data_IF_001220133257
#
_entry.id   IF_001220133257
#
_cell.length_a   1.000
_cell.length_b   1.000
_cell.length_c   1.000
_cell.angle_alpha   90.00
_cell.angle_beta   90.00
_cell.angle_gamma   90.00
#
_symmetry.space_group_name_H-M   'P 1'
#
loop_
_entity.id
_entity.type
_entity.pdbx_description
1 polymer ?
#
# COMPACT_ATOMS: atom_id res chain seq x y z
N UNK A 1 -12.17 -6.19 42.97
CA UNK A 1 -11.87 -7.50 41.87
C UNK A 1 -12.73 -6.76 40.29
N UNK A 2 -13.50 -6.61 39.82
CA UNK A 2 -14.68 -6.11 39.19
C UNK A 2 -14.33 -5.13 38.60
N UNK A 3 -14.48 -4.43 39.05
CA UNK A 3 -13.64 -2.79 38.48
C UNK A 3 -11.97 -2.49 38.33
N UNK A 4 -11.77 -3.00 38.68
CA UNK A 4 -10.45 -3.60 38.66
C UNK A 4 -9.52 -4.31 37.17
N UNK A 5 -10.66 -5.41 36.71
CA UNK A 5 -9.97 -5.78 35.66
C UNK A 5 -11.13 -5.15 34.58
N UNK A 6 -11.90 -4.36 34.89
CA UNK A 6 -12.91 -3.54 33.96
C UNK A 6 -11.44 -2.39 33.42
N UNK A 7 -11.11 -2.06 34.28
CA UNK A 7 -10.24 -1.02 34.35
C UNK A 7 -9.13 -1.08 33.63
N UNK A 8 -8.19 -2.17 33.84
CA UNK A 8 -7.12 -3.01 33.13
C UNK A 8 -7.63 -3.18 31.62
N UNK A 9 -8.69 -3.84 31.63
CA UNK A 9 -9.28 -3.63 29.98
C UNK A 9 -9.39 -2.32 29.13
N UNK A 10 -9.38 -1.51 29.83
CA UNK A 10 -9.63 -0.09 29.22
C UNK A 10 -8.32 0.55 28.99
N UNK A 11 -7.11 0.19 29.96
CA UNK A 11 -5.80 0.36 29.55
C UNK A 11 -5.27 -0.20 28.88
N UNK A 12 -6.05 -1.57 28.66
CA UNK A 12 -4.86 -2.47 27.81
C UNK A 12 -5.60 -2.05 26.25
N UNK A 13 -6.76 -1.77 26.45
CA UNK A 13 -7.43 -1.25 24.64
C UNK A 13 -6.84 0.06 24.92
N UNK A 14 -6.93 0.75 24.88
CA UNK A 14 -6.40 2.25 24.76
C UNK A 14 -5.03 2.55 24.29
N UNK A 15 -3.83 1.41 25.34
CA UNK A 15 -2.59 1.24 24.44
C UNK A 15 -2.52 0.77 23.48
N UNK A 16 -3.15 -0.65 23.10
CA UNK A 16 -3.07 -1.10 21.86
C UNK A 16 -3.23 -0.26 20.88
N UNK A 17 -4.59 0.60 20.81
CA UNK A 17 -4.79 1.84 19.65
C UNK A 17 -3.69 2.54 19.53
N UNK A 18 -3.48 3.43 20.84
CA UNK A 18 -2.15 4.13 20.74
C UNK A 18 -1.11 3.70 20.63
N UNK A 19 -0.37 2.61 20.59
CA UNK A 19 0.58 1.74 19.87
C UNK A 19 0.96 1.77 18.34
N UNK A 20 -0.57 1.17 18.05
CA UNK A 20 -0.75 0.63 17.02
C UNK A 20 -0.70 1.96 15.83
N UNK A 21 -1.53 3.15 16.29
CA UNK A 21 -1.56 4.11 15.19
C UNK A 21 -0.62 5.05 15.46
N UNK A 22 -0.39 5.38 17.19
CA UNK A 22 0.75 6.62 17.02
C UNK A 22 2.44 5.84 17.87
N UNK A 23 2.13 4.88 18.87
CA UNK A 23 3.36 4.89 19.47
C UNK A 23 4.10 3.82 18.88
N UNK A 24 3.69 3.28 17.85
CA UNK A 24 4.49 2.23 16.32
C UNK A 24 5.56 3.48 15.63
N UNK A 25 5.12 4.42 15.22
CA UNK A 25 5.43 5.78 14.00
C UNK A 25 6.48 6.38 15.14
N UNK A 26 6.27 6.92 16.12
CA UNK A 26 7.34 7.46 17.38
C UNK A 26 8.34 6.56 17.69
N UNK A 27 8.52 4.86 18.29
CA UNK A 27 9.29 3.98 17.96
C UNK A 27 10.34 3.76 16.98
N UNK A 28 9.60 3.25 15.77
CA UNK A 28 10.58 2.61 14.47
C UNK A 28 11.27 4.72 14.29
N UNK A 29 10.50 5.77 14.63
CA UNK A 29 11.52 6.77 14.65
C UNK A 29 12.55 7.15 14.78
N UNK A 30 12.52 6.57 16.47
CA UNK A 30 13.66 6.70 17.44
C UNK A 30 14.79 5.75 16.66
N UNK A 31 13.99 4.11 16.41
CA UNK A 31 15.05 3.94 15.87
C UNK A 31 15.95 3.40 14.80
N UNK A 32 14.89 4.30 13.99
CA UNK A 32 16.09 5.03 12.52
C UNK A 32 17.16 5.82 13.02
N UNK A 33 16.84 7.27 13.97
CA UNK A 33 17.75 7.97 14.21
C UNK A 33 18.65 7.00 14.97
N UNK A 34 18.67 6.58 15.93
CA UNK A 34 19.70 5.82 16.58
C UNK A 34 20.63 5.09 15.26
N UNK A 35 20.06 4.54 14.51
CA UNK A 35 20.43 3.39 13.28
C UNK A 35 21.33 4.53 12.63
N UNK A 36 20.71 5.71 11.89
CA UNK A 36 21.39 7.16 11.34
C UNK A 36 22.83 7.39 11.64
N UNK A 37 22.69 7.12 12.79
CA UNK A 37 24.65 6.92 13.48
C UNK A 37 25.46 6.37 13.01
N UNK A 38 25.06 5.00 12.52
CA UNK A 38 26.29 3.81 11.93
C UNK A 38 25.45 3.84 10.79
N UNK A 39 25.20 4.91 9.64
CA UNK A 39 25.23 4.61 7.76
C UNK A 39 26.14 4.46 7.48
N UNK A 40 25.97 3.21 6.49
CA UNK A 40 26.89 3.06 5.34
C UNK A 40 26.78 3.87 4.19
N UNK A 41 27.55 4.05 3.49
CA UNK A 41 27.12 5.08 2.10
C UNK A 41 26.48 3.43 1.29
N UNK A 42 25.53 4.10 0.51
CA UNK A 42 24.37 3.25 -0.26
C UNK A 42 25.34 3.26 -1.78
N UNK A 43 25.47 1.93 -2.47
CA UNK A 43 25.99 1.95 -4.20
C UNK A 43 25.08 2.67 -4.64
N UNK A 44 25.52 3.25 -5.51
CA UNK A 44 25.00 3.76 -6.20
C UNK A 44 25.45 3.41 -8.21
N UNK A 45 24.55 3.70 -9.05
CA UNK A 45 24.85 3.98 -10.13
C UNK A 45 25.35 5.35 -10.49
N UNK A 46 26.54 4.74 -11.21
CA UNK A 46 27.99 5.94 -11.79
C UNK A 46 27.21 6.88 -12.88
N UNK A 47 26.98 5.94 -14.09
CA UNK A 47 26.57 6.44 -15.10
C UNK A 47 25.28 5.98 -15.95
N UNK A 48 25.02 6.62 -17.03
CA UNK A 48 24.11 5.75 -17.82
C UNK A 48 23.81 4.19 -17.95
N UNK A 49 25.12 4.51 -18.82
CA UNK A 49 25.37 2.67 -19.12
C UNK A 49 25.21 1.58 -18.09
N UNK A 50 25.80 2.50 -16.68
CA UNK A 50 25.73 1.69 -15.08
C UNK A 50 23.56 1.22 -15.30
N UNK A 51 23.14 1.70 -15.68
CA UNK A 51 21.62 1.66 -15.16
C UNK A 51 21.49 0.58 -15.61
N UNK A 52 20.51 -0.08 -14.94
CA UNK A 52 20.00 -1.84 -15.37
C UNK A 52 18.88 -1.35 -16.84
N UNK A 53 18.57 -2.71 -17.30
CA UNK A 53 17.55 -3.14 -18.42
C UNK A 53 16.34 -3.20 -17.04
N UNK A 54 15.10 -2.45 -17.52
CA UNK A 54 14.27 -2.57 -17.37
C UNK A 54 12.55 -2.62 -18.05
N UNK A 55 11.95 -3.78 -17.77
CA UNK A 55 10.55 -4.18 -18.23
C UNK A 55 8.96 -3.23 -17.14
N UNK A 56 8.45 -2.52 -17.67
CA UNK A 56 7.13 -1.36 -17.11
C UNK A 56 6.36 -2.39 -18.01
N UNK A 57 5.36 -3.20 -16.55
CA UNK A 57 4.77 -4.10 -17.29
C UNK A 57 2.97 -3.22 -16.69
N UNK A 58 2.30 -2.64 -17.74
CA UNK A 58 1.05 -1.88 -17.41
C UNK A 58 -0.51 -3.24 -17.60
N UNK A 59 -0.61 -3.54 -16.44
CA UNK A 59 -2.14 -4.23 -16.58
C UNK A 59 -3.33 -3.30 -17.36
N UNK A 60 -3.91 -3.73 -17.93
CA UNK A 60 -5.18 -3.09 -18.22
C UNK A 60 -6.31 -3.88 -18.45
N UNK A 61 -7.44 -3.46 -18.43
CA UNK A 61 -8.50 -4.65 -18.70
C UNK A 61 -9.74 -3.66 -18.77
N UNK A 62 -10.20 -3.44 -20.14
CA UNK A 62 -11.45 -2.26 -20.98
C UNK A 62 -11.06 -0.91 -20.10
N UNK A 63 -9.80 -0.33 -20.72
CA UNK A 63 -9.28 1.04 -20.21
C UNK A 63 -9.28 1.51 -21.56
N UNK A 64 -10.22 1.40 -22.34
CA UNK A 64 -10.40 2.92 -24.01
C UNK A 64 -9.98 4.22 -23.68
N UNK A 65 -10.85 4.36 -22.71
CA UNK A 65 -10.82 5.85 -22.48
C UNK A 65 -9.58 6.63 -21.51
N UNK A 66 -8.71 5.70 -20.84
CA UNK A 66 -7.27 6.55 -20.44
C UNK A 66 -6.13 6.02 -21.04
N UNK A 67 -6.01 4.50 -21.75
CA UNK A 67 -4.91 4.32 -22.29
C UNK A 67 -4.11 4.98 -22.91
N UNK A 68 -4.40 5.83 -24.03
CA UNK A 68 -3.75 6.75 -24.60
C UNK A 68 -2.89 7.69 -23.72
N UNK A 69 -3.54 8.03 -22.90
CA UNK A 69 -2.39 8.52 -21.62
C UNK A 69 -1.50 8.21 -20.88
N UNK A 70 -2.31 6.64 -20.51
CA UNK A 70 -1.23 5.79 -19.85
C UNK A 70 0.04 5.27 -21.24
N UNK A 71 -0.05 5.34 -22.37
CA UNK A 71 0.65 5.58 -23.69
C UNK A 71 1.51 6.83 -23.71
N UNK A 72 1.35 7.41 -23.96
CA UNK A 72 1.80 9.36 -24.08
C UNK A 72 2.76 8.54 -22.44
N UNK A 73 2.09 9.04 -21.36
CA UNK A 73 2.73 9.15 -19.87
C UNK A 73 4.05 8.13 -20.14
N UNK A 74 3.97 6.88 -20.46
CA UNK A 74 5.20 5.60 -20.59
C UNK A 74 6.11 6.01 -21.41
N UNK A 75 5.78 6.89 -22.43
CA UNK A 75 6.76 7.14 -23.96
C UNK A 75 7.75 8.56 -23.25
N UNK A 76 7.23 9.14 -22.08
CA UNK A 76 7.70 10.48 -21.83
C UNK A 76 8.47 10.04 -20.42
N UNK A 77 8.60 8.81 -20.20
CA UNK A 77 9.60 8.71 -18.68
C UNK A 77 11.04 8.78 -18.87
N UNK A 78 11.85 9.74 -17.83
CA UNK A 78 13.17 9.94 -18.18
C UNK A 78 14.13 8.27 -17.73
N UNK A 79 14.12 7.86 -18.93
CA UNK A 79 15.02 6.61 -18.83
C UNK A 79 15.79 6.55 -20.29
N UNK A 80 16.80 5.87 -20.25
CA UNK A 80 17.02 5.37 -21.56
C UNK A 80 16.36 4.33 -22.58
N UNK A 81 16.02 4.93 -23.73
CA UNK A 81 14.93 4.02 -24.71
C UNK A 81 15.55 2.53 -24.82
N UNK A 82 16.28 2.30 -25.17
CA UNK A 82 17.30 0.95 -25.56
C UNK A 82 17.00 0.50 -24.12
N UNK A 83 17.20 0.53 -22.98
CA UNK A 83 16.83 0.20 -21.53
C UNK A 83 15.79 -0.22 -20.90
N UNK A 84 14.60 0.26 -21.85
CA UNK A 84 13.23 0.28 -21.36
C UNK A 84 12.31 -0.57 -22.32
N UNK A 85 11.76 -1.63 -21.75
CA UNK A 85 10.76 -2.06 -22.40
C UNK A 85 9.64 -2.10 -21.69
N UNK A 86 8.46 -1.07 -23.00
CA UNK A 86 7.07 -1.43 -22.57
C UNK A 86 6.30 -2.42 -23.19
N UNK A 87 5.38 -3.53 -21.73
CA UNK A 87 5.09 -4.67 -21.88
C UNK A 87 3.63 -4.02 -21.58
N UNK A 88 2.49 -3.88 -22.46
CA UNK A 88 1.20 -4.08 -22.28
C UNK A 88 0.61 -5.06 -22.10
N UNK A 89 -0.42 -5.30 -21.25
CA UNK A 89 -1.42 -6.88 -20.76
C UNK A 89 -2.50 -6.60 -20.64
N UNK A 90 -3.74 -7.08 -22.08
CA UNK A 90 -4.91 -6.37 -21.78
C UNK A 90 -5.72 -7.74 -21.71
N UNK A 91 -5.40 -8.61 -21.30
CA UNK A 91 -6.02 -10.29 -21.08
C UNK A 91 -7.56 -10.07 -20.37
N UNK A 92 -8.48 -10.58 -20.82
CA UNK A 92 -10.48 -10.30 -21.12
C UNK A 92 -10.39 -8.64 -21.49
N UNK A 93 -10.24 -8.34 -22.34
CA UNK A 93 -10.32 -6.78 -23.11
C UNK A 93 -11.30 -7.44 -24.16
N UNK A 94 -12.18 -6.22 -23.82
CA UNK A 94 -13.31 -7.00 -25.07
C UNK A 94 -14.11 -5.20 -25.66
N UNK A 95 -13.00 -3.84 -25.57
CA UNK A 95 -13.63 -2.88 -25.83
C UNK A 95 -12.28 -2.70 -26.77
N UNK A 96 -11.41 -1.15 -27.10
CA UNK A 96 -10.90 -0.85 -28.37
C UNK A 96 -9.26 -0.67 -27.19
N UNK A 97 -9.05 -0.82 -26.22
CA UNK A 97 -7.61 -1.15 -25.30
C UNK A 97 -7.00 -1.82 -26.04
N UNK A 98 -7.09 -3.11 -26.39
CA UNK A 98 -5.90 -3.56 -27.23
C UNK A 98 -5.53 -3.15 -28.68
N UNK A 99 -6.81 -2.89 -29.79
CA UNK A 99 -6.25 -1.91 -30.78
C UNK A 99 -5.72 -0.80 -30.76
N UNK A 100 -6.17 0.04 -29.73
CA UNK A 100 -5.38 0.98 -29.67
C UNK A 100 -4.11 1.17 -29.23
N UNK A 101 -3.18 -0.05 -28.48
CA UNK A 101 -2.25 -0.44 -27.98
C UNK A 101 -1.56 -0.94 -29.08
N UNK A 102 -1.52 -1.57 -29.91
CA UNK A 102 -1.33 -2.36 -31.07
C UNK A 102 -0.91 -1.18 -32.17
N UNK A 103 -1.39 0.00 -32.26
CA UNK A 103 -1.16 1.25 -32.61
C UNK A 103 0.17 1.38 -32.61
N UNK A 104 0.88 1.69 -31.79
CA UNK A 104 2.56 1.93 -31.23
C UNK A 104 3.11 0.34 -31.10
N UNK A 105 3.71 0.71 -32.01
CA UNK A 105 4.89 0.20 -32.61
C UNK A 105 6.42 0.07 -31.49
N UNK A 106 6.67 0.71 -30.37
CA UNK A 106 7.22 0.95 -29.03
C UNK A 106 6.81 -0.23 -28.31
N UNK A 107 5.96 -0.45 -28.11
CA UNK A 107 4.50 -1.47 -27.29
C UNK A 107 4.76 -2.70 -27.25
N UNK A 108 5.40 -3.52 -26.96
CA UNK A 108 4.76 -4.76 -27.17
C UNK A 108 3.42 -5.13 -26.02
N UNK A 109 2.15 -5.53 -26.77
CA UNK A 109 0.63 -6.12 -26.26
C UNK A 109 1.05 -7.36 -26.28
N UNK A 110 0.90 -7.68 -25.07
CA UNK A 110 0.23 -8.86 -24.80
C UNK A 110 -1.63 -9.18 -24.42
N UNK A 111 -1.52 -10.34 -25.41
CA UNK A 111 -3.75 -10.18 -24.70
C UNK A 111 -4.06 -11.67 -24.98
N UNK A 112 -4.65 -12.07 -24.54
CA UNK A 112 -5.42 -13.16 -24.67
C UNK A 112 -7.10 -12.77 -24.13
N UNK A 113 -8.17 -13.36 -24.89
CA UNK A 113 -9.44 -13.02 -24.66
C UNK A 113 -9.98 -13.64 -23.24
N UNK A 114 -9.17 -14.51 -23.06
CA UNK A 114 -9.63 -14.75 -21.73
C UNK A 114 -9.47 -14.12 -20.40
N UNK A 115 -10.55 -13.79 -19.53
CA UNK A 115 -9.86 -13.03 -18.32
C UNK A 115 -9.73 -14.17 -17.03
N UNK A 116 -8.36 -14.07 -16.51
CA UNK A 116 -8.04 -14.57 -15.81
C UNK A 116 -7.23 -14.06 -14.59
N UNK A 117 -7.81 -13.06 -14.55
CA UNK A 117 -7.40 -12.20 -13.25
C UNK A 117 -6.33 -11.75 -13.54
N UNK A 118 -5.96 -10.58 -12.64
CA UNK A 118 -4.20 -9.71 -12.43
C UNK A 118 -3.17 -10.53 -12.29
N UNK A 119 -3.17 -11.24 -11.23
CA UNK A 119 -2.26 -12.01 -11.33
C UNK A 119 -1.56 -13.17 -12.08
N UNK A 120 -2.48 -13.80 -13.24
CA UNK A 120 -2.17 -14.41 -13.79
C UNK A 120 -2.02 -14.01 -15.40
N UNK A 121 -2.68 -12.38 -15.44
CA UNK A 121 -1.96 -11.74 -16.40
C UNK A 121 -0.12 -11.32 -15.90
N UNK A 122 -0.04 -10.79 -14.60
CA UNK A 122 1.52 -10.37 -14.48
C UNK A 122 2.22 -11.82 -14.72
N UNK A 123 2.03 -12.98 -13.83
CA UNK A 123 2.66 -13.96 -14.28
C UNK A 123 2.97 -14.35 -16.12
N UNK A 124 1.90 -14.31 -16.82
CA UNK A 124 2.06 -14.21 -18.30
C UNK A 124 3.42 -13.14 -18.40
N UNK A 125 2.99 -12.00 -18.33
CA UNK A 125 3.95 -10.83 -18.41
C UNK A 125 5.75 -10.87 -18.06
N UNK A 126 5.47 -11.49 -16.95
CA UNK A 126 7.26 -11.65 -16.47
C UNK A 126 7.30 -13.07 -17.38
N UNK A 127 6.74 -13.85 -17.84
CA UNK A 127 7.55 -15.15 -18.98
C UNK A 127 8.31 -14.23 -20.25
N UNK A 128 7.51 -13.28 -20.53
CA UNK A 128 7.97 -12.35 -21.54
C UNK A 128 8.48 -11.25 -21.32
N UNK A 129 9.06 -11.16 -20.34
CA UNK A 129 9.88 -10.02 -19.55
C UNK A 129 11.34 -10.44 -19.53
N UNK A 130 12.31 -10.11 -20.62
CA UNK A 130 13.83 -10.09 -20.30
C UNK A 130 14.62 -9.14 -19.32
N UNK A 131 14.22 -8.13 -19.06
CA UNK A 131 15.38 -7.10 -18.12
C UNK A 131 15.33 -7.79 -16.35
N UNK A 132 16.24 -7.33 -15.61
CA UNK A 132 16.44 -7.70 -14.91
C UNK A 132 16.05 -7.33 -13.54
N UNK A 133 15.37 -6.34 -13.96
CA UNK A 133 14.28 -5.82 -13.34
C UNK A 133 12.40 -5.46 -13.89
N UNK A 134 11.48 -5.56 -13.17
CA UNK A 134 10.21 -5.25 -13.70
C UNK A 134 9.64 -4.61 -12.42
N UNK A 135 8.93 -3.63 -13.40
CA UNK A 135 8.00 -2.46 -12.72
C UNK A 135 7.23 -2.91 -13.27
N UNK A 136 5.53 -3.12 -12.06
CA UNK A 136 4.79 -3.14 -12.34
C UNK A 136 3.64 -2.19 -12.34
N UNK A 137 2.40 -1.81 -12.74
CA UNK A 137 2.04 -0.26 -13.03
C UNK A 137 0.46 -0.65 -13.62
N UNK A 138 -0.48 -0.17 -13.03
CA UNK A 138 -1.80 0.11 -13.05
C UNK A 138 -2.13 1.12 -14.23
N UNK A 139 -3.37 0.43 -15.10
CA UNK A 139 -3.46 1.60 -16.91
C UNK A 139 -4.41 2.82 -16.80
N UNK A 140 -4.93 2.84 -15.43
CA UNK A 140 -5.33 3.89 -15.29
C UNK A 140 -4.56 5.01 -14.26
N UNK A 141 -3.29 4.64 -13.79
CA UNK A 141 -2.34 5.73 -13.34
C UNK A 141 -1.25 6.14 -14.12
N UNK A 142 -0.95 7.69 -13.54
CA UNK A 142 0.27 8.38 -14.84
C UNK A 142 1.24 8.02 -13.80
N UNK A 143 2.61 7.93 -14.03
CA UNK A 143 3.98 7.59 -12.94
C UNK A 143 4.34 9.20 -13.66
N UNK A 144 5.36 9.53 -12.55
CA UNK A 144 6.32 11.01 -12.71
C UNK A 144 7.10 10.69 -13.41
N UNK A 145 8.04 12.03 -14.53
CA UNK A 145 9.07 11.43 -15.41
C UNK A 145 10.02 10.57 -14.83
N UNK A 146 10.34 11.19 -13.65
CA UNK A 146 11.85 10.01 -13.07
C UNK A 146 11.13 8.67 -11.97
N UNK A 147 10.24 7.92 -12.53
CA UNK A 147 9.86 7.38 -11.85
C UNK A 147 10.90 5.38 -11.80
N UNK A 148 11.07 5.83 -13.63
CA UNK A 148 12.03 4.79 -13.41
C UNK A 148 13.23 4.80 -12.47
N UNK A 149 13.48 6.31 -12.89
CA UNK A 149 15.01 6.24 -12.52
C UNK A 149 14.99 6.53 -10.89
N UNK A 150 14.21 6.89 -10.17
CA UNK A 150 14.10 6.77 -9.03
C UNK A 150 14.06 5.65 -8.44
N UNK A 151 13.43 4.71 -9.09
CA UNK A 151 13.25 2.76 -8.46
C UNK A 151 14.40 2.17 -8.40
N UNK A 152 14.99 2.76 -9.88
CA UNK A 152 15.76 1.65 -10.15
C UNK A 152 17.28 1.79 -9.29
N UNK A 153 17.48 2.81 -8.69
CA UNK A 153 18.84 3.61 -7.66
C UNK A 153 18.88 2.34 -7.08
N UNK A 154 17.52 2.14 -6.35
CA UNK A 154 18.05 0.62 -4.76
C UNK A 154 18.65 -0.57 -5.42
N UNK A 155 18.16 -0.55 -6.63
CA UNK A 155 18.83 -2.11 -7.01
C UNK A 155 20.57 -2.37 -7.70
N UNK A 156 21.36 -0.90 -7.36
CA UNK A 156 22.38 -1.11 -6.68
C UNK A 156 23.03 -1.87 -5.31
N UNK A 157 22.07 -1.78 -4.66
CA UNK A 157 22.51 -2.71 -3.30
C UNK A 157 21.51 -4.11 -3.93
N UNK A 158 22.22 -5.14 -3.82
CA UNK A 158 22.42 -6.35 -4.35
C UNK A 158 21.01 -6.90 -3.33
N UNK A 159 20.78 -7.01 -1.77
CA UNK A 159 19.98 -7.03 -1.05
C UNK A 159 18.09 -6.53 -1.05
N UNK A 160 18.55 -5.20 -2.01
CA UNK A 160 17.26 -5.02 -2.24
C UNK A 160 16.34 -5.59 -3.37
N UNK A 161 15.58 -7.00 -2.91
CA UNK A 161 14.64 -7.15 -3.98
C UNK A 161 13.50 -6.80 -4.81
N UNK A 162 13.08 -5.53 -4.06
CA UNK A 162 12.14 -5.09 -4.68
C UNK A 162 11.92 -3.77 -4.00
N UNK A 163 10.89 -2.28 -5.03
CA UNK A 163 11.12 -1.27 -4.62
C UNK A 163 9.55 -0.96 -4.74
N UNK A 164 8.98 -0.73 -3.81
CA UNK A 164 7.24 0.37 -3.90
C UNK A 164 7.34 1.71 -3.99
N UNK A 165 6.63 2.23 -5.14
CA UNK A 165 7.35 3.76 -5.35
C UNK A 165 5.59 4.15 -3.99
N UNK A 166 5.41 5.80 -4.11
CA UNK A 166 3.77 6.02 -3.50
C UNK A 166 2.92 6.27 -4.28
N UNK A 167 1.83 5.80 -3.86
CA UNK A 167 0.49 5.49 -4.40
C UNK A 167 -0.32 7.57 -4.08
N UNK A 168 -0.14 8.50 -4.96
CA UNK A 168 -0.44 9.58 -5.02
C UNK A 168 -2.18 9.32 -5.81
N UNK A 169 -3.25 10.63 -4.95
CA UNK A 169 -4.46 11.11 -5.84
C UNK A 169 -4.59 12.20 -6.25
N UNK A 170 -4.96 12.46 -7.46
CA UNK A 170 -5.13 13.47 -7.86
C UNK A 170 -6.33 14.38 -7.24
N UNK A 171 -5.67 15.90 -7.22
CA UNK A 171 -6.02 16.73 -6.16
C UNK A 171 -6.59 17.60 -7.38
N UNK A 172 -8.29 17.19 -7.48
CA UNK A 172 -8.74 17.91 -8.61
C UNK A 172 -9.36 18.99 -7.86
N UNK A 173 -9.08 20.53 -8.06
CA UNK A 173 -9.35 21.48 -7.42
C UNK A 173 -10.89 21.43 -6.58
N UNK A 174 -11.98 21.07 -7.58
CA UNK A 174 -12.74 21.19 -6.76
C UNK A 174 -13.58 20.76 -5.33
N UNK A 175 -12.74 19.78 -4.74
CA UNK A 175 -13.36 19.40 -4.18
C UNK A 175 -12.15 19.21 -2.47
N UNK A 176 -11.51 20.12 -2.05
CA UNK A 176 -10.44 20.08 -1.15
C UNK A 176 -10.29 20.08 0.02
N UNK A 177 -11.92 19.47 0.73
CA UNK A 177 -12.12 19.60 1.73
C UNK A 177 -12.37 17.76 2.21
N UNK A 178 -13.10 17.25 1.20
CA UNK A 178 -12.76 15.45 1.41
C UNK A 178 -10.81 15.21 1.20
N UNK A 179 -10.80 15.75 0.49
CA UNK A 179 -9.17 15.45 0.56
C UNK A 179 -8.34 15.45 1.27
N UNK A 180 -8.61 16.01 2.65
CA UNK A 180 -7.95 17.10 3.49
C UNK A 180 -7.67 15.51 4.57
N UNK A 181 -9.02 14.54 4.62
CA UNK A 181 -8.70 13.77 5.94
C UNK A 181 -7.56 12.30 5.46
N UNK A 182 -8.24 12.35 4.25
CA UNK A 182 -7.61 11.03 3.12
C UNK A 182 -6.24 11.49 3.04
N UNK A 183 -6.18 13.26 2.22
CA UNK A 183 -4.49 13.17 2.16
C UNK A 183 -3.40 13.48 3.60
N UNK A 184 -4.26 13.29 5.02
CA UNK A 184 -3.15 13.36 5.99
C UNK A 184 -3.05 12.02 6.66
N UNK A 185 -4.44 11.20 6.06
CA UNK A 185 -3.57 9.76 6.60
C UNK A 185 -2.83 8.79 5.54
N UNK A 186 -3.24 9.36 4.45
CA UNK A 186 -2.09 8.72 3.46
C UNK A 186 -0.37 9.69 3.78
N UNK A 187 -0.02 10.79 3.87
CA UNK A 187 1.05 11.28 3.91
C UNK A 187 1.92 10.65 5.52
N UNK A 188 0.38 10.49 6.34
CA UNK A 188 1.32 9.62 7.87
C UNK A 188 1.37 7.89 7.01
N UNK A 189 0.63 7.42 6.59
CA UNK A 189 1.10 6.20 6.08
C UNK A 189 2.34 6.14 5.11
N UNK A 190 2.47 6.97 4.11
CA UNK A 190 3.98 7.19 3.60
C UNK A 190 5.10 7.76 4.12
N UNK A 191 4.40 7.96 5.75
CA UNK A 191 5.89 8.48 6.83
C UNK A 191 6.32 7.40 6.98
N UNK A 192 5.35 6.61 7.42
CA UNK A 192 5.57 5.25 8.21
C UNK A 192 6.60 4.03 7.22
N UNK A 193 5.98 3.56 5.87
CA UNK A 193 6.54 3.03 5.05
C UNK A 193 7.80 3.72 5.09
N UNK A 194 8.21 5.13 4.88
CA UNK A 194 9.87 5.29 4.83
C UNK A 194 10.03 5.01 6.10
N UNK A 195 9.69 5.19 7.45
CA UNK A 195 10.13 5.03 8.42
C UNK A 195 10.76 3.47 8.49
N UNK A 196 10.04 2.43 8.39
CA UNK A 196 10.01 1.56 7.89
C UNK A 196 11.47 1.05 7.24
N UNK A 197 10.92 1.39 5.92
CA UNK A 197 12.19 1.17 4.87
C UNK A 197 13.10 1.93 5.21
N UNK A 198 13.52 2.77 5.96
CA UNK A 198 14.52 3.16 7.09
C UNK A 198 15.70 2.35 8.06
N UNK A 199 14.37 1.77 8.45
CA UNK A 199 14.92 0.60 10.07
C UNK A 199 15.03 -0.38 8.86
N UNK A 200 14.61 -1.23 8.61
CA UNK A 200 14.83 -2.37 8.02
C UNK A 200 14.46 -2.64 6.15
N UNK A 201 13.16 -2.51 6.31
CA UNK A 201 12.12 -2.58 5.11
C UNK A 201 10.69 -2.25 4.88
N UNK A 202 10.53 -1.84 3.83
CA UNK A 202 8.78 -1.36 3.44
C UNK A 202 7.97 -2.83 3.86
N UNK A 203 6.88 -2.34 4.55
CA UNK A 203 6.04 -3.33 5.08
C UNK A 203 4.77 -3.49 4.18
N UNK A 204 4.81 -4.23 3.03
CA UNK A 204 3.97 -3.67 1.78
C UNK A 204 4.08 -3.14 0.54
N UNK A 205 4.46 -3.27 -0.45
CA UNK A 205 4.27 -2.75 -1.93
C UNK A 205 2.98 -1.92 -1.83
N UNK A 206 2.57 -1.04 -2.67
CA UNK A 206 1.18 -0.75 -3.18
C UNK A 206 1.31 -1.58 -4.96
N UNK A 207 0.38 -2.14 -5.28
CA UNK A 207 0.40 -2.57 -6.52
C UNK A 207 0.20 -1.95 -7.82
N UNK A 208 -0.12 -0.31 -7.34
CA UNK A 208 -0.27 0.76 -8.38
C UNK A 208 1.19 0.83 -8.81
N UNK A 209 2.25 0.83 -8.47
CA UNK A 209 3.54 0.95 -8.44
C UNK A 209 4.51 -0.15 -7.55
N UNK A 210 5.00 -1.04 -7.78
CA UNK A 210 5.53 -2.27 -7.46
C UNK A 210 7.00 -2.27 -8.44
N UNK A 211 8.19 -2.92 -8.16
CA UNK A 211 9.09 -3.43 -9.21
C UNK A 211 10.14 -4.21 -8.20
N UNK A 212 10.43 -5.17 -8.88
CA UNK A 212 10.94 -6.58 -8.53
C UNK A 212 12.40 -6.85 -9.17
N UNK A 213 13.58 -7.39 -8.70
CA UNK A 213 14.23 -8.42 -9.48
C UNK A 213 13.52 -9.60 -10.03
N UNK A 214 13.59 -9.71 -11.08
CA UNK A 214 12.98 -10.55 -12.50
C UNK A 214 13.28 -12.18 -11.61
N UNK A 215 13.87 -12.14 -11.14
CA UNK A 215 14.62 -13.43 -10.93
C UNK A 215 13.99 -14.43 -9.61
N UNK A 216 13.46 -12.91 -8.71
CA UNK A 216 13.13 -13.05 -7.36
C UNK A 216 11.30 -13.32 -7.50
N UNK A 217 10.67 -12.88 -8.49
CA UNK A 217 9.58 -12.64 -8.57
C UNK A 217 8.65 -14.16 -8.43
N UNK A 218 8.17 -14.23 -7.40
CA UNK A 218 7.30 -15.59 -7.01
C UNK A 218 5.79 -14.95 -7.53
N UNK A 219 5.12 -16.39 -7.79
CA UNK A 219 3.66 -15.84 -7.85
C UNK A 219 3.12 -15.75 -6.68
N UNK A 220 1.82 -15.18 -6.42
CA UNK A 220 1.20 -15.40 -5.27
C UNK A 220 0.30 -16.32 -5.48
N UNK A 221 -0.22 -17.62 -4.84
CA UNK A 221 -1.03 -18.30 -4.70
C UNK A 221 -1.89 -17.65 -6.00
N UNK A 222 -2.80 -18.65 -6.51
CA UNK A 222 -4.14 -18.38 -7.01
C UNK A 222 -5.28 -17.83 -6.15
N UNK A 223 -6.46 -16.67 -6.18
CA UNK A 223 -6.67 -16.69 -5.69
C UNK A 223 -6.47 -15.61 -4.53
N UNK A 224 -5.38 -15.45 -4.12
CA UNK A 224 -4.80 -14.14 -3.07
C UNK A 224 -5.44 -13.02 -3.59
N UNK A 225 -5.24 -12.39 -2.87
CA UNK A 225 -6.53 -10.76 -2.72
C UNK A 225 -5.79 -9.75 -2.61
N UNK A 226 -4.39 -10.24 -1.87
CA UNK A 226 -3.31 -8.74 -1.84
C UNK A 226 -1.99 -8.83 -1.99
N UNK A 227 -1.96 -9.51 -3.90
CA UNK A 227 -1.04 -9.87 -4.25
C UNK A 227 0.20 -9.50 -4.16
N UNK A 228 0.50 -7.94 -4.17
CA UNK A 228 1.45 -7.15 -4.08
C UNK A 228 2.18 -7.22 -2.26
N UNK A 229 1.27 -7.22 -1.53
CA UNK A 229 1.56 -7.14 -0.12
C UNK A 229 1.95 -8.22 0.25
N UNK A 230 1.75 -9.51 -0.36
CA UNK A 230 2.22 -11.23 -0.40
C UNK A 230 3.43 -11.44 -0.97
N UNK A 231 3.48 -10.27 -2.07
CA UNK A 231 4.63 -10.57 -2.96
C UNK A 231 5.67 -9.86 -2.48
N UNK A 232 5.95 -8.96 -2.14
CA UNK A 232 6.81 -8.10 -1.80
C UNK A 232 7.12 -8.44 0.07
N UNK A 233 6.74 -9.39 0.80
CA UNK A 233 6.92 -9.97 2.00
C UNK A 233 7.42 -11.15 1.66
N UNK A 234 7.09 -11.84 0.77
CA UNK A 234 8.03 -13.16 0.67
C UNK A 234 8.76 -12.69 0.28
N UNK A 235 9.55 -11.89 -0.40
CA UNK A 235 10.75 -11.53 -0.82
C UNK A 235 12.24 -11.50 0.84
N UNK A 236 11.15 -10.99 1.76
CA UNK A 236 11.87 -10.78 2.89
C UNK A 236 12.18 -11.99 3.83
N UNK A 237 10.95 -13.08 3.54
CA UNK A 237 11.10 -14.34 3.83
C UNK A 237 12.60 -14.84 3.44
N UNK A 238 12.52 -14.55 2.20
CA UNK A 238 13.91 -15.30 1.31
C UNK A 238 15.15 -14.14 1.80
N UNK A 239 15.10 -12.92 2.74
CA UNK A 239 16.37 -12.35 2.85
C UNK A 239 16.77 -11.52 2.17
N UNK A 240 16.05 -10.81 1.66
CA UNK A 240 15.65 -9.80 0.38
C UNK A 240 15.33 -8.46 1.05
N UNK A 241 15.13 -7.48 1.02
CA UNK A 241 14.65 -6.28 1.75
C UNK A 241 13.86 -5.38 0.57
N UNK A 242 12.40 -4.71 0.78
CA UNK A 242 11.89 -3.98 -0.23
C UNK A 242 12.18 -2.32 0.31
N UNK A 243 12.33 -1.53 -0.79
CA UNK A 243 12.49 -0.22 -0.25
C UNK A 243 11.62 0.63 -0.82
N UNK A 244 11.34 1.76 0.08
CA UNK A 244 10.42 2.65 -0.33
C UNK A 244 10.93 3.88 -1.15
N UNK A 245 10.14 4.33 -1.76
CA UNK A 245 10.82 5.47 -3.24
C UNK A 245 9.67 6.48 -2.68
N UNK A 246 9.42 7.46 -2.21
CA UNK A 246 8.58 8.76 -2.29
C UNK A 246 8.72 9.17 -3.68
N UNK A 247 9.65 9.56 -4.42
CA UNK A 247 9.97 10.70 -5.31
C UNK A 247 9.73 9.29 -6.86
N UNK A 248 9.28 8.45 -6.79
CA UNK A 248 8.94 7.50 -7.52
C UNK A 248 7.74 7.44 -7.16
N UNK A 249 5.88 8.24 -7.78
CA UNK A 249 4.73 7.87 -7.77
C UNK A 249 4.10 7.50 -8.82
N UNK A 250 3.01 7.02 -8.37
CA UNK A 250 1.58 6.62 -9.14
C UNK A 250 0.58 7.40 -8.70
N UNK A 251 -0.21 8.00 -9.73
CA UNK A 251 -0.83 9.16 -9.57
C UNK A 251 -2.08 8.43 -10.21
N UNK A 252 -3.47 8.26 -9.76
CA UNK A 252 -4.46 8.04 -9.87
C UNK A 252 -5.52 9.21 -9.68
N UNK A 253 -6.98 9.18 -10.40
CA UNK A 253 -8.09 9.65 -10.13
C UNK A 253 -9.13 8.95 -8.79
N UNK A 254 -9.94 10.26 -8.11
CA UNK A 254 -10.73 9.53 -6.56
C UNK A 254 -11.29 8.54 -7.27
N UNK A 255 -11.87 7.97 -6.25
CA UNK A 255 -12.92 6.83 -6.02
C UNK A 255 -14.04 7.97 -6.76
N UNK A 256 -15.24 7.35 -7.78
CA UNK A 256 -16.85 8.12 -7.98
C UNK A 256 -17.77 7.67 -7.05
N UNK A 257 -17.63 6.06 -6.39
CA UNK A 257 -18.56 5.59 -5.90
C UNK A 257 -17.54 4.93 -4.23
N UNK A 258 -18.83 5.72 -3.20
CA UNK A 258 -18.28 5.36 -1.49
C UNK A 258 -18.99 3.65 -1.83
N UNK A 259 -19.42 3.22 -2.80
CA UNK A 259 -20.16 1.37 -2.21
C UNK A 259 -19.00 0.83 -3.37
N UNK A 260 -18.97 1.50 -4.18
CA UNK A 260 -17.34 0.59 -4.37
C UNK A 260 -16.30 0.62 -3.99
N UNK A 261 -15.87 2.05 -3.05
CA UNK A 261 -14.55 1.74 -2.53
C UNK A 261 -14.80 1.00 -1.29
N UNK A 262 -16.15 0.83 -0.51
CA UNK A 262 -16.46 0.08 0.52
C UNK A 262 -16.48 -1.74 0.23
N UNK A 263 -16.94 -2.11 -1.22
CA UNK A 263 -16.68 -2.90 -1.51
C UNK A 263 -15.20 -3.22 -1.95
N UNK A 264 -14.41 -2.39 -2.68
CA UNK A 264 -12.69 -2.62 -2.31
C UNK A 264 -12.25 -2.39 -0.99
N UNK A 265 -12.40 -1.65 0.04
CA UNK A 265 -11.92 -2.27 1.29
C UNK A 265 -12.50 -3.54 2.33
N UNK A 266 -13.69 -3.93 2.21
CA UNK A 266 -14.15 -5.59 2.41
C UNK A 266 -12.91 -6.23 1.79
N UNK A 267 -13.08 -6.24 0.88
CA UNK A 267 -12.16 -7.21 0.31
C UNK A 267 -10.57 -7.05 0.22
N UNK A 268 -10.17 -6.14 0.33
CA UNK A 268 -8.76 -5.72 1.15
C UNK A 268 -8.68 -6.12 2.61
N UNK A 269 -9.89 -5.69 3.60
CA UNK A 269 -9.73 -6.68 4.23
C UNK A 269 -9.84 -8.07 4.99
N UNK A 270 -10.54 -8.76 3.91
CA UNK A 270 -10.58 -10.20 3.66
C UNK A 270 -9.31 -10.58 3.31
N UNK A 271 -8.56 -10.55 2.14
CA UNK A 271 -7.30 -10.17 1.61
C UNK A 271 -5.86 -10.08 3.19
N UNK A 272 -5.94 -9.06 4.27
CA UNK A 272 -5.38 -9.09 4.85
C UNK A 272 -5.17 -10.29 5.82
N UNK A 273 -6.44 -10.96 6.39
CA UNK A 273 -6.49 -12.30 7.18
C UNK A 273 -5.86 -13.20 6.19
N UNK A 274 -6.25 -13.60 5.26
CA UNK A 274 -5.56 -14.46 3.50
C UNK A 274 -3.92 -14.19 3.97
N UNK A 275 -3.24 -12.99 4.12
CA UNK A 275 -2.39 -12.52 4.02
C UNK A 275 -1.21 -13.25 4.96
N UNK A 276 -2.01 -12.68 6.41
CA UNK A 276 -1.45 -13.58 7.33
C UNK A 276 -1.09 -15.14 7.46
N UNK A 277 -1.79 -15.93 6.85
CA UNK A 277 -2.06 -17.12 6.62
C UNK A 277 -0.54 -17.75 5.48
N UNK A 278 -0.48 -16.67 4.68
CA UNK A 278 0.38 -16.65 3.37
C UNK A 278 2.07 -16.69 4.06
N UNK A 279 1.85 -15.31 4.70
CA UNK A 279 2.80 -14.84 5.43
C UNK A 279 3.48 -15.38 6.98
N UNK A 280 2.87 -16.69 7.58
CA UNK A 280 3.06 -17.36 8.71
C UNK A 280 4.65 -17.37 9.23
N UNK A 281 4.81 -17.33 8.64
CA UNK A 281 6.92 -17.50 8.58
C UNK A 281 7.18 -15.87 9.37
N UNK A 282 6.64 -15.10 9.06
CA UNK A 282 7.17 -13.72 9.63
C UNK A 282 6.36 -13.16 11.05
N UNK A 283 5.81 -14.55 11.84
CA UNK A 283 5.18 -14.38 13.13
C UNK A 283 6.62 -15.25 14.01
N UNK A 284 7.63 -15.48 13.56
CA UNK A 284 9.02 -16.20 14.17
C UNK A 284 9.91 -14.88 14.27
N UNK A 285 9.57 -14.01 15.22
CA UNK A 285 10.24 -12.88 15.71
C UNK A 285 11.50 -13.19 15.76
N UNK A 286 12.01 -14.60 16.41
CA UNK A 286 13.59 -15.21 16.56
C UNK A 286 14.49 -15.18 15.03
N UNK A 287 13.44 -15.51 13.95
CA UNK A 287 13.96 -15.63 12.65
C UNK A 287 13.82 -14.16 11.54
N UNK A 288 13.37 -13.56 11.90
CA UNK A 288 12.88 -12.12 11.45
C UNK A 288 13.01 -11.45 12.36
N UNK A 289 13.72 -10.87 13.00
CA UNK A 289 13.25 -9.79 14.59
C UNK A 289 12.96 -8.65 13.71
N UNK A 290 13.06 -7.97 12.68
CA UNK A 290 13.00 -6.59 12.45
C UNK A 290 11.40 -6.13 11.44
N UNK A 291 11.26 -7.75 10.74
CA UNK A 291 10.63 -7.73 9.75
C UNK A 291 9.38 -7.99 10.18
N UNK A 292 9.85 -8.98 10.93
CA UNK A 292 8.20 -9.44 12.46
C UNK A 292 7.98 -8.39 13.34
N UNK A 293 8.61 -7.44 13.82
CA UNK A 293 8.27 -6.47 14.33
C UNK A 293 7.37 -5.23 13.52
N UNK A 294 7.93 -4.60 12.21
CA UNK A 294 7.34 -4.01 11.64
C UNK A 294 5.93 -4.90 11.11
N UNK A 295 5.99 -5.88 10.52
CA UNK A 295 5.08 -6.53 10.18
C UNK A 295 3.66 -6.60 11.04
N UNK A 296 3.90 -7.01 12.70
CA UNK A 296 2.66 -7.07 13.49
C UNK A 296 2.50 -6.05 13.94
N UNK A 297 3.47 -4.93 13.88
CA UNK A 297 3.09 -3.66 14.66
C UNK A 297 2.07 -2.64 14.25
N UNK A 298 2.62 -2.71 12.65
CA UNK A 298 2.86 -1.85 11.58
C UNK A 298 1.00 -2.16 11.13
N UNK A 299 0.98 -3.73 10.42
CA UNK A 299 -0.21 -4.10 10.21
C UNK A 299 -1.46 -5.17 10.64
N UNK A 300 -0.51 -6.00 11.01
CA UNK A 300 -1.28 -7.10 12.18
C UNK A 300 -2.20 -6.63 13.00
N UNK A 301 -1.86 -6.01 14.04
CA UNK A 301 -2.08 -5.14 15.03
C UNK A 301 -3.42 -4.49 14.71
N UNK A 302 -3.46 -3.68 13.58
CA UNK A 302 -4.33 -2.94 13.49
C UNK A 302 -5.59 -3.38 11.97
N UNK A 303 -4.85 -4.72 11.77
CA UNK A 303 -5.99 -5.57 11.32
C UNK A 303 -6.65 -6.46 12.43
N UNK A 304 -6.69 -6.62 13.12
CA UNK A 304 -6.84 -7.96 14.29
C UNK A 304 -7.47 -7.20 15.29
N UNK A 305 -6.40 -6.95 16.48
CA UNK A 305 -6.59 -6.42 17.75
C UNK A 305 -7.36 -4.87 17.67
N UNK A 306 -6.92 -4.03 16.82
CA UNK A 306 -7.88 -2.51 17.18
C UNK A 306 -8.83 -2.65 16.67
N UNK A 307 -9.59 -3.30 16.02
CA UNK A 307 -11.08 -3.47 15.55
C UNK A 307 -11.91 -3.87 17.41
N UNK A 308 -11.01 -4.97 18.11
CA UNK A 308 -11.44 -5.37 19.08
C UNK A 308 -11.50 -4.58 20.26
N UNK A 309 -9.99 -3.56 19.72
CA UNK A 309 -9.85 -2.84 20.85
C UNK A 309 -10.87 -1.56 21.33
N UNK A 310 -11.10 -1.28 20.12
CA UNK A 310 -12.21 -0.31 19.87
C UNK A 310 -13.60 -0.59 20.94
N UNK A 311 -14.09 -1.81 20.51
CA UNK A 311 -15.22 -2.19 20.98
C UNK A 311 -14.79 -2.63 22.48
N UNK A 312 -13.85 -2.95 22.71
CA UNK A 312 -14.12 -3.01 25.00
C UNK A 312 -13.12 -1.91 25.11
N UNK A 313 -12.87 -1.14 24.68
CA UNK A 313 -12.41 0.46 25.05
C UNK A 313 -14.03 1.14 25.74
N UNK A 314 -15.36 1.12 24.51
CA UNK A 314 -16.62 1.69 25.02
C UNK A 314 -17.09 1.05 25.77
N UNK A 315 -17.05 -0.79 25.49
CA UNK A 315 -17.80 -1.52 26.60
C UNK A 315 -17.42 -0.92 28.30
N UNK A 316 -15.73 -0.94 28.30
CA UNK A 316 -15.10 -0.86 29.59
C UNK A 316 -15.63 0.96 29.93
N UNK A 317 -15.50 1.48 29.55
CA UNK A 317 -15.43 2.92 29.92
C UNK A 317 -16.91 2.88 30.30
N UNK A 318 -17.67 2.63 29.36
CA UNK A 318 -19.84 2.66 29.96
C UNK A 318 -19.73 2.10 31.33
N UNK A 319 -19.16 1.37 31.21
CA UNK A 319 -19.21 0.57 32.74
C UNK A 319 -18.38 0.93 33.87
N UNK A 320 -17.23 1.71 33.48
CA UNK A 320 -16.63 2.07 34.49
C UNK A 320 -17.49 3.47 35.13
N UNK A 321 -17.53 4.49 34.04
CA UNK A 321 -18.49 5.48 34.65
C UNK A 321 -19.97 5.45 35.06
N UNK A 322 -20.41 4.14 34.90
CA UNK A 322 -21.73 3.38 35.83
C UNK A 322 -21.22 3.23 37.32
N UNK A 323 -20.68 2.25 37.54
CA UNK A 323 -19.73 2.22 38.67
C UNK A 323 -19.13 2.89 39.41
N UNK A 324 -18.38 3.90 38.58
CA UNK A 324 -17.21 4.59 39.71
C UNK A 324 -17.45 5.94 38.85
N UNK A 325 -18.45 6.94 38.66
CA UNK A 325 -18.10 7.91 37.86
C UNK A 325 -16.41 9.02 38.31
N UNK A 326 -15.92 9.22 37.31
CA UNK A 326 -14.80 10.15 37.47
C UNK A 326 -14.69 11.04 36.00
N UNK A 327 -14.71 12.88 36.40
CA UNK A 327 -14.34 13.37 35.15
C UNK A 327 -14.15 12.85 34.20
N UNK A 328 -12.81 12.15 34.07
CA UNK A 328 -11.74 11.63 33.34
C UNK A 328 -12.60 11.11 32.05
N UNK A 329 -13.08 9.79 32.83
CA UNK A 329 -13.93 8.44 32.18
C UNK A 329 -15.17 9.28 31.56
N UNK A 330 -15.63 10.18 32.20
CA UNK A 330 -17.12 10.47 31.98
C UNK A 330 -16.54 11.34 30.51
N UNK A 331 -15.23 12.54 30.50
CA UNK A 331 -14.87 13.31 29.38
C UNK A 331 -14.69 11.95 27.91
N UNK A 332 -13.87 11.24 28.32
CA UNK A 332 -13.45 10.05 27.14
C UNK A 332 -14.58 9.39 26.69
N UNK A 333 -15.31 9.01 27.16
CA UNK A 333 -16.94 8.37 26.56
C UNK A 333 -17.85 9.71 26.06
N UNK A 334 -18.00 10.68 26.52
CA UNK A 334 -18.53 11.62 25.74
C UNK A 334 -17.91 11.43 24.44
N UNK A 335 -16.27 12.29 24.39
CA UNK A 335 -15.85 11.73 22.87
C UNK A 335 -15.75 10.47 22.25
N UNK A 336 -15.85 9.70 23.10
CA UNK A 336 -16.11 8.53 22.10
C UNK A 336 -17.48 8.51 21.34
N UNK A 337 -18.90 8.68 22.89
CA UNK A 337 -19.90 8.78 21.20
C UNK A 337 -20.02 10.10 20.64
N UNK A 338 -19.35 10.73 21.05
CA UNK A 338 -19.15 12.01 19.83
C UNK A 338 -18.48 11.51 18.33
N UNK A 339 -17.35 10.34 18.25
CA UNK A 339 -16.72 9.97 17.40
C UNK A 339 -17.67 8.83 16.65
N UNK A 340 -18.35 8.28 17.73
CA UNK A 340 -19.08 7.15 17.01
C UNK A 340 -20.31 7.65 16.30
N UNK A 341 -20.76 8.86 16.72
CA UNK A 341 -22.22 9.45 16.17
C UNK A 341 -21.71 10.01 14.66
N UNK A 342 -20.14 10.72 15.25
CA UNK A 342 -19.40 11.52 13.33
C UNK A 342 -19.54 10.26 12.39
N UNK A 343 -18.71 8.85 12.96
CA UNK A 343 -18.68 7.79 11.64
C UNK A 343 -20.05 7.45 11.38
N UNK A 344 -21.40 7.53 12.33
CA UNK A 344 -22.14 6.95 11.86
C UNK A 344 -23.14 7.74 10.89
N UNK A 345 -22.73 9.06 11.48
CA UNK A 345 -23.87 10.09 10.16
C UNK A 345 -23.05 10.12 9.25
N UNK A 346 -21.74 10.31 9.53
CA UNK A 346 -20.85 10.24 7.80
C UNK A 346 -21.28 8.92 6.99
N UNK A 347 -21.51 7.99 7.16
CA UNK A 347 -22.19 6.57 6.68
C UNK A 347 -23.42 6.66 6.42
N UNK A 348 -24.44 7.26 7.06
CA UNK A 348 -25.55 7.63 6.87
C UNK A 348 -25.58 8.95 5.43
N UNK A 349 -25.13 9.68 5.55
CA UNK A 349 -25.06 10.54 4.66
C UNK A 349 -24.53 9.97 3.43
N UNK A 350 -23.30 9.44 3.15
CA UNK A 350 -22.42 8.65 2.39
C UNK A 350 -23.65 7.79 1.52
N UNK A 351 -24.35 7.02 2.41
CA UNK A 351 -25.56 6.07 1.71
C UNK A 351 -26.89 6.84 0.60
N UNK A 352 -26.36 7.87 1.38
CA UNK A 352 -28.19 8.96 0.53
C UNK A 352 -27.39 10.27 0.13
N UNK A 353 -25.82 10.17 -0.77
CA UNK A 353 -25.07 10.57 -1.92
C UNK A 353 -24.93 11.87 -1.12
N UNK A 354 -25.37 12.29 0.04
CA UNK A 354 -25.08 13.79 0.41
C UNK A 354 -24.03 13.95 1.18
N UNK A 355 -23.27 15.10 0.33
CA UNK A 355 -21.74 15.62 0.77
C UNK A 355 -22.05 16.73 1.74
N UNK A 356 -21.93 16.29 3.42
CA UNK A 356 -21.57 17.16 3.96
C UNK A 356 -20.05 17.46 4.95
N UNK A 357 -19.83 18.65 4.65
CA UNK A 357 -18.10 18.49 4.85
C UNK A 357 -17.64 18.24 6.16
N UNK A 358 -18.43 18.35 6.94
CA UNK A 358 -17.96 17.87 8.67
C UNK A 358 -17.51 16.70 8.86
N UNK A 359 -18.23 15.90 7.81
CA UNK A 359 -18.88 14.43 7.84
C UNK A 359 -18.49 13.53 6.99
N UNK A 360 -18.18 13.76 5.76
CA UNK A 360 -17.53 13.36 4.21
C UNK A 360 -16.29 12.64 5.16
N UNK A 361 -16.36 11.06 5.12
CA UNK A 361 -15.20 10.37 5.03
C UNK A 361 -14.70 10.03 3.50
#
# INVERSE_FOLDING_TARGET
MILTIINFIFWLSLGLIFYSYVGYGILVWILVRIKKLWKKPVPLFVDEESLPHVALIVAAYNEQDFIEKKIANSLELDYPKHKLDLIFITDGSNDLTPDIIRNHANIRLLHQPERRGKVAAMNRAIAHAEAPIVIFCDANTLLNKECVRNIVRHYADPKVGGVAGEKRIWQNTADAAAAAGEGLYWKYEGFLKKLDSDLYTTVGAAGELFSVRRELFESAPEGTIIEDFVQSLKLCVNGYVVRYEPDAYAAEAPSASIKEEMKRKVRICAGAFQAMILLKDLFNVFKYPVVSFEFISHRILRWTLCPVALITLLISNILIVAMAPSPFFTLVLVLQGAFYITGITGWIFASKNIRLKAVYI
#
